data_IF_879461541827
#
_entry.id   IF_879461541827
#
_cell.length_a   1.000
_cell.length_b   1.000
_cell.length_c   1.000
_cell.angle_alpha   90.00
_cell.angle_beta   90.00
_cell.angle_gamma   90.00
#
_symmetry.space_group_name_H-M   'P 1'
#
loop_
_entity.id
_entity.type
_entity.pdbx_description
1 polymer ?
#
# COMPACT_ATOMS: atom_id res chain seq x y z
N UNK A 1 4.71 -0.56 1.08
CA UNK A 1 5.62 0.22 0.17
C UNK A 1 5.52 1.98 0.62
N UNK A 2 5.01 2.41 0.28
CA UNK A 2 5.05 3.88 0.49
C UNK A 2 5.29 4.28 2.43
N UNK A 3 4.54 3.30 2.83
CA UNK A 3 4.93 3.65 4.46
C UNK A 3 6.07 3.58 4.91
N UNK A 4 7.30 2.05 4.71
CA UNK A 4 8.08 2.06 4.82
C UNK A 4 9.40 2.61 4.04
N UNK A 5 8.86 3.57 2.99
CA UNK A 5 9.25 3.96 2.49
C UNK A 5 9.90 5.47 2.90
N UNK A 6 8.36 6.09 3.38
CA UNK A 6 8.56 7.26 4.42
C UNK A 6 9.45 7.12 5.61
N UNK A 7 9.45 5.70 6.10
CA UNK A 7 10.50 5.79 7.49
C UNK A 7 11.75 5.45 7.15
N UNK A 8 12.18 5.27 6.11
CA UNK A 8 13.51 4.46 6.10
C UNK A 8 14.52 5.08 5.58
N UNK A 9 13.82 6.04 3.95
CA UNK A 9 14.55 6.39 2.68
C UNK A 9 14.31 8.22 2.62
N UNK A 10 13.71 8.99 4.14
CA UNK A 10 13.74 10.29 4.01
C UNK A 10 14.72 10.77 3.54
N UNK A 11 16.20 10.16 3.77
CA UNK A 11 17.44 10.85 3.49
C UNK A 11 18.12 10.58 2.20
N UNK A 12 17.90 9.73 1.78
CA UNK A 12 17.92 9.63 0.23
C UNK A 12 17.20 10.33 -0.89
N UNK A 13 18.25 10.74 -1.80
CA UNK A 13 17.76 11.80 -3.05
C UNK A 13 17.39 10.76 -4.10
N UNK A 14 16.03 11.02 -4.68
CA UNK A 14 15.81 10.32 -5.74
C UNK A 14 15.11 11.37 -6.92
N UNK A 15 15.32 10.99 -7.79
CA UNK A 15 14.87 11.53 -9.27
C UNK A 15 13.38 12.21 -9.08
N UNK A 16 12.41 10.94 -8.71
CA UNK A 16 11.21 11.14 -8.52
C UNK A 16 10.72 10.52 -7.47
N UNK A 17 9.94 10.70 -6.64
CA UNK A 17 8.82 9.46 -5.94
C UNK A 17 7.45 9.67 -6.43
N UNK A 18 7.16 8.47 -6.26
CA UNK A 18 5.91 7.81 -6.99
C UNK A 18 5.34 7.01 -6.12
N UNK A 19 4.04 7.65 -5.26
CA UNK A 19 3.42 6.50 -4.16
C UNK A 19 2.36 6.27 -4.97
N UNK A 20 1.81 4.83 -4.69
CA UNK A 20 0.34 4.23 -5.21
C UNK A 20 0.19 3.21 -4.00
N UNK A 21 -1.50 3.68 -4.29
CA UNK A 21 -2.19 2.85 -3.19
C UNK A 21 -1.49 3.04 -1.33
N UNK A 22 -0.95 3.72 -1.25
CA UNK A 22 -0.41 4.08 -0.02
C UNK A 22 -0.42 5.27 0.58
N UNK A 23 -0.08 5.47 2.00
CA UNK A 23 0.04 6.99 2.59
C UNK A 23 1.47 7.08 3.62
N UNK A 24 2.19 7.68 3.62
CA UNK A 24 3.09 8.21 4.71
C UNK A 24 3.27 7.52 6.27
N UNK A 25 1.80 7.74 6.29
CA UNK A 25 1.81 7.03 8.08
C UNK A 25 1.23 5.60 7.62
N UNK A 26 0.74 4.72 6.67
CA UNK A 26 0.40 3.82 6.46
C UNK A 26 -1.47 3.13 7.64
N UNK A 27 -0.57 2.86 8.53
CA UNK A 27 -1.85 2.32 9.80
C UNK A 27 -2.10 3.44 10.73
N UNK A 28 -3.01 4.12 10.44
CA UNK A 28 -3.64 5.61 11.12
C UNK A 28 -5.12 5.78 10.95
N UNK A 29 -5.85 6.32 12.10
CA UNK A 29 -7.39 6.45 11.95
C UNK A 29 -7.89 7.08 10.93
N UNK A 30 -7.00 8.09 10.34
CA UNK A 30 -7.70 8.98 8.91
C UNK A 30 -6.81 8.90 8.31
N UNK A 31 -5.67 8.57 8.25
CA UNK A 31 -4.60 8.81 6.62
C UNK A 31 -3.88 7.84 6.50
N UNK A 32 -4.66 6.61 7.40
CA UNK A 32 -4.18 5.00 6.69
C UNK A 32 -5.27 4.15 7.02
N UNK A 33 -4.86 2.59 7.11
CA UNK A 33 -5.72 1.62 7.51
C UNK A 33 -5.72 1.51 8.65
N UNK A 34 -6.94 1.76 9.29
CA UNK A 34 -7.50 1.92 10.70
C UNK A 34 -7.05 1.05 11.45
N UNK A 35 -6.15 1.28 12.69
CA UNK A 35 -5.70 0.45 13.55
C UNK A 35 -6.43 -1.04 14.18
N UNK A 36 -7.79 -0.82 14.00
CA UNK A 36 -8.74 -1.84 14.29
C UNK A 36 -9.29 -2.89 13.14
N UNK A 37 -9.20 -2.16 11.81
CA UNK A 37 -9.44 -2.90 10.22
C UNK A 37 -7.79 -3.93 10.61
N UNK A 38 -6.83 -3.12 10.42
CA UNK A 38 -5.18 -3.72 10.29
C UNK A 38 -5.08 -4.95 11.27
N UNK A 39 -5.62 -4.74 12.39
CA UNK A 39 -5.48 -5.67 13.59
C UNK A 39 -6.73 -6.77 13.09
N UNK A 40 -7.53 -7.01 12.86
CA UNK A 40 -8.81 -7.49 12.54
C UNK A 40 -7.97 -8.57 11.45
N UNK A 41 -7.60 -7.70 10.30
CA UNK A 41 -7.03 -8.22 9.20
C UNK A 41 -6.31 -9.52 9.33
N UNK A 42 -5.17 -9.01 10.35
CA UNK A 42 -3.79 -9.66 10.87
C UNK A 42 -4.09 -10.93 11.26
N UNK A 43 -5.50 -11.10 12.49
CA UNK A 43 -5.81 -12.31 13.18
C UNK A 43 -6.13 -13.46 11.95
N UNK A 44 -7.34 -12.68 11.03
CA UNK A 44 -8.18 -13.66 10.35
C UNK A 44 -7.10 -13.81 8.81
N UNK A 45 -5.99 -13.30 8.66
CA UNK A 45 -4.87 -13.22 7.14
C UNK A 45 -5.40 -14.70 6.81
N UNK A 46 -5.47 -14.89 5.37
CA UNK A 46 -5.18 -16.19 4.70
C UNK A 46 -5.21 -15.41 3.37
N UNK A 47 -3.61 -15.98 3.12
CA UNK A 47 -3.08 -15.73 1.73
C UNK A 47 -3.52 -16.17 0.46
N UNK A 48 -4.53 -16.88 0.75
CA UNK A 48 -5.11 -17.51 -0.64
C UNK A 48 -6.58 -15.87 -1.13
N UNK A 49 -7.10 -15.30 0.29
CA UNK A 49 -8.21 -14.09 0.10
C UNK A 49 -7.08 -12.87 -0.22
N UNK A 50 -5.86 -12.40 0.62
CA UNK A 50 -5.29 -11.51 0.18
C UNK A 50 -4.77 -11.26 -1.18
N UNK A 51 -4.75 -12.88 -1.69
CA UNK A 51 -3.99 -12.77 -3.53
C UNK A 51 -5.50 -12.40 -4.21
N UNK A 52 -6.57 -12.41 -3.64
CA UNK A 52 -7.96 -12.18 -4.43
C UNK A 52 -8.18 -10.88 -4.49
N UNK A 53 -8.10 -10.31 -3.20
CA UNK A 53 -8.34 -9.00 -3.21
C UNK A 53 -7.24 -8.04 -3.70
N UNK A 54 -6.15 -8.75 -3.81
CA UNK A 54 -4.71 -7.94 -4.14
C UNK A 54 -5.24 -7.60 -5.97
N UNK A 55 -5.32 -8.61 -6.61
CA UNK A 55 -5.68 -8.49 -7.78
C UNK A 55 -6.68 -8.40 -9.08
N UNK A 56 -7.88 -9.01 -8.09
CA UNK A 56 -9.33 -8.77 -8.23
C UNK A 56 -9.32 -9.39 -9.74
N UNK A 57 -9.92 -9.25 -11.23
CA UNK A 57 -9.87 -9.71 -12.35
C UNK A 57 -8.31 -9.62 -13.33
N UNK A 58 -7.59 -9.08 -12.30
CA UNK A 58 -5.90 -8.91 -13.32
C UNK A 58 -5.17 -10.10 -12.84
N UNK A 59 -5.80 -11.04 -11.84
CA UNK A 59 -5.57 -11.97 -11.16
C UNK A 59 -4.81 -13.58 -12.66
N UNK A 60 -5.05 -13.51 -13.65
CA UNK A 60 -4.28 -13.73 -14.42
C UNK A 60 -3.06 -13.16 -15.13
N UNK A 61 -2.51 -12.29 -14.92
CA UNK A 61 -1.48 -11.47 -14.99
C UNK A 61 -0.53 -11.54 -13.89
N UNK A 62 -0.84 -12.10 -12.73
CA UNK A 62 0.04 -12.64 -11.45
C UNK A 62 0.20 -13.83 -11.24
N UNK A 63 0.04 -14.72 -12.75
CA UNK A 63 0.65 -15.92 -12.52
C UNK A 63 1.90 -16.49 -11.93
N UNK A 64 2.83 -15.62 -12.49
CA UNK A 64 4.31 -15.51 -11.93
C UNK A 64 4.81 -15.29 -11.07
N UNK A 65 3.76 -14.83 -10.40
CA UNK A 65 3.81 -13.99 -8.72
C UNK A 65 4.31 -14.86 -7.67
N UNK A 66 5.74 -15.05 -7.45
CA UNK A 66 6.05 -15.73 -5.94
C UNK A 66 5.58 -15.21 -4.59
N UNK A 67 4.95 -15.49 -3.68
CA UNK A 67 4.53 -15.25 -2.42
C UNK A 67 5.30 -15.93 -1.64
N UNK A 68 6.01 -15.29 -0.35
CA UNK A 68 6.20 -15.73 0.62
C UNK A 68 4.99 -17.33 1.27
N UNK A 69 5.28 -17.94 2.12
CA UNK A 69 4.51 -18.47 3.20
C UNK A 69 3.50 -17.64 3.63
N UNK A 70 2.05 -18.49 3.85
CA UNK A 70 1.38 -17.52 4.80
C UNK A 70 1.72 -17.01 6.07
N UNK A 71 2.60 -17.76 6.89
CA UNK A 71 3.52 -17.76 7.93
C UNK A 71 4.61 -16.44 7.77
N UNK A 72 5.02 -16.43 7.35
CA UNK A 72 5.98 -15.66 6.90
C UNK A 72 5.56 -14.13 7.07
N UNK A 73 4.35 -14.00 5.95
CA UNK A 73 3.77 -12.91 5.63
C UNK A 73 3.33 -12.10 6.59
N UNK A 74 2.14 -12.80 7.82
CA UNK A 74 1.80 -12.71 8.97
C UNK A 74 2.36 -12.30 9.35
N UNK A 75 3.63 -12.85 9.96
CA UNK A 75 4.70 -11.99 10.65
C UNK A 75 5.04 -10.86 10.11
N UNK A 76 5.58 -10.63 8.74
CA UNK A 76 5.66 -9.00 8.15
C UNK A 76 4.79 -8.11 8.25
N UNK A 77 3.00 -8.55 8.45
CA UNK A 77 2.53 -7.51 8.77
C UNK A 77 2.29 -7.71 10.38
N UNK A 78 2.72 -8.38 11.46
CA UNK A 78 2.66 -8.20 12.22
C UNK A 78 3.95 -6.90 13.00
N UNK A 79 5.33 -7.38 12.12
CA UNK A 79 6.10 -5.97 12.41
C UNK A 79 5.64 -4.90 11.86
N UNK A 80 4.65 -4.88 10.92
CA UNK A 80 4.24 -3.51 10.52
C UNK A 80 3.40 -3.04 11.26
N UNK A 81 2.42 -3.41 12.06
CA UNK A 81 1.55 -2.91 12.83
C UNK A 81 2.37 -2.24 14.16
N UNK A 82 3.19 -3.17 14.89
CA UNK A 82 3.93 -3.15 16.19
C UNK A 82 5.01 -1.47 15.33
N UNK A 83 5.61 -1.52 14.16
CA UNK A 83 6.24 -0.65 13.84
C UNK A 83 5.38 0.84 14.04
N UNK A 84 3.92 0.55 13.50
CA UNK A 84 3.10 1.85 13.23
C UNK A 84 2.86 2.35 14.59
N UNK A 85 3.17 1.85 15.58
CA UNK A 85 2.68 1.76 16.75
C UNK A 85 3.87 2.84 17.76
N UNK A 86 4.87 2.98 17.03
CA UNK A 86 5.85 4.24 17.29
C UNK A 86 5.52 5.36 16.70
N UNK A 87 5.82 6.04 17.15
CA UNK A 87 6.18 7.90 16.69
C UNK A 87 6.01 8.02 15.15
N UNK A 88 5.13 8.47 14.29
CA UNK A 88 5.38 8.38 12.88
C UNK A 88 5.25 9.88 12.43
N UNK A 89 5.75 10.29 11.19
CA UNK A 89 6.19 11.45 10.74
C UNK A 89 5.84 11.40 9.33
N UNK A 90 5.25 12.28 8.95
CA UNK A 90 5.22 12.50 7.64
C UNK A 90 6.17 13.10 6.71
N UNK A 91 7.17 12.42 6.68
CA UNK A 91 8.45 12.92 5.81
C UNK A 91 8.90 13.15 4.53
N UNK A 92 8.20 11.95 3.64
CA UNK A 92 8.74 12.32 2.19
C UNK A 92 7.34 13.31 1.52
N UNK A 93 7.71 13.96 0.54
CA UNK A 93 6.52 14.58 -0.40
C UNK A 93 6.95 13.63 -1.35
N UNK A 94 6.14 13.24 -2.31
CA UNK A 94 5.48 12.63 -3.42
C UNK A 94 5.02 13.44 -4.47
N UNK A 95 5.81 13.05 -5.64
CA UNK A 95 6.08 14.18 -7.06
C UNK A 95 4.80 13.93 -7.83
N UNK A 96 4.46 11.99 -7.34
CA UNK A 96 3.06 11.66 -8.18
C UNK A 96 2.26 10.74 -7.09
N UNK A 97 0.89 10.70 -7.01
CA UNK A 97 0.12 10.10 -6.17
C UNK A 97 -0.69 9.28 -6.93
N UNK A 98 -0.82 7.79 -7.03
CA UNK A 98 -2.00 6.98 -7.19
C UNK A 98 -2.61 6.44 -6.70
N UNK A 99 -4.05 6.52 -6.81
CA UNK A 99 -5.25 6.11 -5.96
C UNK A 99 -5.85 5.05 -6.43
N UNK A 100 -6.31 3.66 -6.16
CA UNK A 100 -7.38 2.50 -7.34
C UNK A 100 -8.76 3.27 -6.45
N UNK A 101 -9.58 3.50 -7.16
CA UNK A 101 -10.96 3.99 -7.01
C UNK A 101 -11.96 3.27 -5.70
N UNK A 102 -11.52 1.66 -6.30
CA UNK A 102 -12.07 0.46 -5.19
C UNK A 102 -11.21 -0.58 -4.58
N UNK A 103 -9.82 0.69 -4.08
CA UNK A 103 -8.66 -0.32 -3.35
C UNK A 103 -9.73 -1.22 -2.08
N UNK A 104 -9.79 -2.19 -1.96
CA UNK A 104 -10.15 -3.07 -0.79
C UNK A 104 -8.88 -3.47 -0.03
N UNK A 105 -8.38 -3.23 -0.20
CA UNK A 105 -6.94 -2.98 0.81
C UNK A 105 -6.69 -1.96 1.50
N UNK A 106 -6.17 -0.88 0.87
CA UNK A 106 -5.90 0.25 1.40
C UNK A 106 -7.32 1.04 0.86
N UNK A 107 -7.72 2.01 2.32
CA UNK A 107 -8.94 2.88 1.73
C UNK A 107 -8.62 4.05 0.65
N UNK A 108 -9.05 4.39 -0.43
CA UNK A 108 -9.10 6.09 -0.76
C UNK A 108 -9.56 7.00 0.13
N UNK A 109 -9.85 6.89 1.11
CA UNK A 109 -10.48 8.12 1.60
C UNK A 109 -9.43 8.47 2.27
N UNK A 110 -8.44 7.15 2.60
CA UNK A 110 -7.00 7.81 3.60
C UNK A 110 -6.27 8.53 2.78
N UNK A 111 -5.72 7.91 1.43
CA UNK A 111 -5.02 9.57 0.16
C UNK A 111 -5.38 10.38 -0.07
N UNK A 112 -6.91 10.76 0.40
CA UNK A 112 -7.64 11.99 0.27
C UNK A 112 -7.64 12.64 1.24
N UNK A 113 -7.20 12.13 2.49
CA UNK A 113 -7.26 12.90 3.66
C UNK A 113 -5.14 13.64 3.87
N UNK A 114 -4.51 12.48 2.83
CA UNK A 114 -3.01 12.86 3.22
C UNK A 114 -2.54 13.33 2.31
N UNK A 115 -3.18 13.57 0.81
CA UNK A 115 -2.96 14.37 -0.41
C UNK A 115 -3.49 14.74 -1.28
N UNK A 116 -3.02 16.40 -1.53
CA UNK A 116 -4.18 17.15 -2.15
C UNK A 116 -4.40 16.90 -3.69
N UNK A 117 -3.17 16.44 -4.49
CA UNK A 117 -3.35 15.89 -6.00
C UNK A 117 -3.63 14.49 -5.92
N UNK A 118 -4.39 13.74 -6.27
CA UNK A 118 -4.40 12.14 -6.71
C UNK A 118 -5.12 11.98 -8.01
N UNK A 119 -4.20 11.02 -8.85
CA UNK A 119 -4.29 10.57 -9.84
C UNK A 119 -4.85 9.06 -9.71
N UNK A 120 -6.45 9.09 -10.07
CA UNK A 120 -7.21 7.68 -10.00
C UNK A 120 -6.96 7.16 -11.21
N UNK A 121 -7.05 5.65 -10.60
CA UNK A 121 -7.04 4.04 -11.69
C UNK A 121 -8.18 4.00 -11.69
N UNK A 122 -8.59 3.14 -12.52
CA UNK A 122 -9.39 1.89 -12.40
C UNK A 122 -9.01 0.26 -12.30
N UNK A 123 -8.39 0.54 -11.36
CA UNK A 123 -6.81 -0.82 -11.20
C UNK A 123 -7.56 -0.93 -9.76
N UNK A 124 -7.35 -2.54 -9.05
CA UNK A 124 -7.00 -3.26 -7.98
C UNK A 124 -5.77 -2.46 -6.93
N UNK A 125 -5.84 -2.80 -5.78
CA UNK A 125 -4.57 -2.51 -5.16
C UNK A 125 -3.32 -2.61 -5.76
N UNK A 126 -2.71 -3.55 -6.84
CA UNK A 126 -1.82 -4.07 -7.36
C UNK A 126 -2.00 -3.00 -8.59
N UNK A 127 -2.06 -1.91 -8.75
CA UNK A 127 -2.22 -1.19 -9.66
C UNK A 127 -1.23 -1.29 -10.87
N UNK A 128 0.10 -1.79 -10.56
CA UNK A 128 1.00 -2.07 -11.57
C UNK A 128 1.18 -2.48 -13.09
N UNK A 129 0.04 -3.63 -12.95
CA UNK A 129 -0.42 -4.21 -14.60
C UNK A 129 -1.20 -2.87 -15.86
N UNK A 130 -1.53 -1.65 -14.56
CA UNK A 130 -1.88 -0.65 -15.71
C UNK A 130 -0.73 0.23 -17.12
N UNK A 131 0.66 0.04 -16.31
CA UNK A 131 1.82 0.83 -16.79
C UNK A 131 2.15 -0.28 -17.48
N UNK A 132 2.53 0.06 -19.03
CA UNK A 132 3.52 -0.97 -19.95
C UNK A 132 4.85 -0.81 -19.60
N UNK A 133 5.37 0.69 -19.07
CA UNK A 133 6.95 0.61 -18.86
C UNK A 133 6.87 1.78 -18.00
N UNK A 134 8.28 1.62 -16.71
CA UNK A 134 8.18 2.81 -16.15
C UNK A 134 8.23 4.02 -15.95
N UNK A 135 8.47 4.52 -17.37
CA UNK A 135 8.23 5.92 -18.01
C UNK A 135 6.73 6.42 -18.02
N UNK A 136 5.57 5.49 -17.72
CA UNK A 136 4.37 5.52 -17.38
C UNK A 136 3.88 6.48 -16.23
N UNK A 137 5.10 6.00 -15.43
CA UNK A 137 4.66 6.41 -14.15
C UNK A 137 4.81 7.98 -13.69
#
# INVERSE_FOLDING_TARGET
GVYVANRLLKELHFKQKIAINGTNLGIDKLKGIHPTIFKKTLQNFKLKYFKEVLFEERKSLAKDFIFKDEKSLKIELEKLFDFALTKQEENLLWDKVYSSKEDEIFPPNALKNSFKNLIFLDEPHFAFFHFKTWDEL
#
